data_IF_838670333774
#
_entry.id   IF_838670333774
#
_cell.length_a   1.000
_cell.length_b   1.000
_cell.length_c   1.000
_cell.angle_alpha   90.00
_cell.angle_beta   90.00
_cell.angle_gamma   90.00
#
_symmetry.space_group_name_H-M   'P 1'
#
loop_
_entity.id
_entity.type
_entity.pdbx_description
1 polymer ?
#
# COMPACT_ATOMS: atom_id res chain seq x y z
N UNK A 1 -11.72 -20.99 -3.68
CA UNK A 1 -10.83 -20.44 -4.31
C UNK A 1 -9.34 -20.60 -4.19
N UNK A 2 -8.67 -21.14 -5.36
CA UNK A 2 -7.48 -22.27 -5.24
C UNK A 2 -6.69 -20.69 -5.16
N UNK A 3 -5.51 -20.40 -4.11
CA UNK A 3 -4.65 -18.84 -3.81
C UNK A 3 -3.54 -19.68 -4.88
N UNK A 4 -3.88 -18.67 -6.09
CA UNK A 4 -2.65 -19.00 -6.87
C UNK A 4 -1.10 -17.77 -6.07
N UNK A 5 -0.14 -18.76 -6.76
CA UNK A 5 1.10 -17.73 -6.04
C UNK A 5 1.05 -16.64 -6.55
N UNK A 6 1.69 -15.45 -5.32
CA UNK A 6 1.51 -13.96 -5.55
C UNK A 6 2.63 -14.07 -6.19
N UNK A 7 3.29 -14.70 -7.33
CA UNK A 7 3.96 -13.97 -8.30
C UNK A 7 3.69 -14.64 -10.27
N UNK A 8 2.25 -14.83 -10.36
CA UNK A 8 1.34 -14.94 -11.01
C UNK A 8 1.09 -13.55 -11.01
N UNK A 9 1.15 -12.81 -12.73
CA UNK A 9 1.46 -11.90 -12.96
C UNK A 9 -0.29 -11.70 -13.55
N UNK A 10 -1.54 -12.48 -13.92
CA UNK A 10 -2.40 -12.55 -13.53
C UNK A 10 -3.16 -12.20 -12.36
N UNK A 11 -2.96 -13.01 -11.71
CA UNK A 11 -3.37 -12.74 -10.03
C UNK A 11 -2.78 -11.17 -9.58
N UNK A 12 -1.86 -10.89 -9.79
CA UNK A 12 -1.91 -9.43 -9.84
C UNK A 12 -2.78 -8.58 -10.09
N UNK A 13 -2.82 -8.39 -11.68
CA UNK A 13 -3.16 -7.80 -12.36
C UNK A 13 -5.09 -7.38 -12.28
N UNK A 14 -5.42 -8.66 -11.64
CA UNK A 14 -6.61 -9.20 -10.81
C UNK A 14 -6.86 -8.43 -9.62
N UNK A 15 -5.90 -8.57 -8.47
CA UNK A 15 -5.83 -7.78 -7.16
C UNK A 15 -5.67 -6.36 -7.79
N UNK A 16 -5.17 -5.63 -8.33
CA UNK A 16 -5.08 -4.31 -8.90
C UNK A 16 -6.10 -3.84 -9.94
N UNK A 17 -7.02 -4.38 -10.03
CA UNK A 17 -8.30 -4.01 -10.86
C UNK A 17 -9.53 -4.42 -9.66
N UNK A 18 -9.10 -4.89 -9.00
CA UNK A 18 -10.09 -5.11 -7.32
C UNK A 18 -9.99 -3.87 -6.45
N UNK A 19 -8.33 -3.70 -6.09
CA UNK A 19 -7.78 -2.66 -5.21
C UNK A 19 -8.57 -1.05 -5.74
N UNK A 20 -8.21 -1.01 -7.20
CA UNK A 20 -8.64 -0.04 -8.22
C UNK A 20 -9.95 0.18 -8.00
N UNK A 21 -10.73 -0.77 -7.96
CA UNK A 21 -12.62 -0.52 -8.09
C UNK A 21 -12.51 0.00 -5.97
N UNK A 22 -12.01 -0.45 -5.25
CA UNK A 22 -12.20 -0.51 -4.20
C UNK A 22 -11.86 0.84 -3.28
N UNK A 23 -10.81 1.17 -3.86
CA UNK A 23 -10.04 2.18 -3.01
C UNK A 23 -9.76 3.54 -3.84
N UNK A 24 -9.84 3.80 -4.91
CA UNK A 24 -9.46 4.53 -6.00
C UNK A 24 -10.51 5.85 -5.23
N UNK A 25 -9.92 7.38 -5.03
CA UNK A 25 -10.57 8.37 -4.71
C UNK A 25 -10.28 7.87 -2.98
N UNK A 26 -10.28 7.45 -2.35
CA UNK A 26 -9.40 7.14 -0.85
C UNK A 26 -8.69 7.64 -0.49
N UNK A 27 -8.63 9.15 0.64
CA UNK A 27 -7.69 9.38 1.22
C UNK A 27 -7.16 9.21 2.47
N UNK A 28 -5.57 8.73 2.11
CA UNK A 28 -4.64 8.13 3.68
C UNK A 28 -4.83 8.78 4.53
N UNK A 29 -5.52 8.01 5.83
CA UNK A 29 -5.79 8.96 7.15
C UNK A 29 -4.35 8.45 8.29
N UNK A 30 -3.78 7.35 7.99
CA UNK A 30 -2.77 6.87 8.80
C UNK A 30 -1.53 6.13 7.43
N UNK A 31 -0.57 5.89 8.39
CA UNK A 31 0.69 5.53 7.69
C UNK A 31 1.36 5.04 9.12
N UNK A 32 1.62 3.33 8.55
CA UNK A 32 2.42 3.01 9.73
C UNK A 32 3.41 2.01 8.80
N UNK A 33 4.47 1.10 9.59
CA UNK A 33 5.82 0.86 8.71
C UNK A 33 6.39 0.55 9.74
N UNK A 34 7.31 -0.53 9.13
CA UNK A 34 9.03 -1.21 9.90
C UNK A 34 9.72 -1.42 8.91
N UNK A 35 10.59 -2.59 9.15
CA UNK A 35 12.19 -3.06 8.29
C UNK A 35 11.03 -3.77 7.41
N UNK A 36 11.22 -3.61 6.49
CA UNK A 36 10.30 -4.46 4.89
C UNK A 36 9.15 -4.57 5.18
N UNK A 37 7.99 -3.70 5.51
CA UNK A 37 6.60 -3.67 5.48
C UNK A 37 5.95 -1.90 5.62
N UNK A 38 5.11 -1.96 5.22
CA UNK A 38 4.25 -0.41 5.20
C UNK A 38 2.84 -0.50 5.00
N UNK A 39 2.07 -0.13 6.21
CA UNK A 39 0.79 -0.12 6.10
C UNK A 39 0.30 1.01 5.92
N UNK A 40 -0.93 1.48 4.76
CA UNK A 40 -1.76 2.03 4.81
C UNK A 40 -3.31 2.24 5.34
N UNK A 41 -3.77 3.25 5.69
CA UNK A 41 -5.11 3.56 6.16
C UNK A 41 -5.44 4.07 5.71
N UNK A 42 -7.18 3.87 4.54
CA UNK A 42 -7.60 4.49 3.46
C UNK A 42 -8.88 4.93 4.19
N UNK A 43 -9.24 6.20 3.89
CA UNK A 43 -10.67 6.93 4.11
C UNK A 43 -11.48 7.53 3.51
N UNK A 44 -12.39 7.20 3.20
CA UNK A 44 -13.60 8.59 2.45
C UNK A 44 -13.31 10.05 3.22
N UNK A 45 -13.08 10.93 2.33
CA UNK A 45 -13.53 12.37 2.31
C UNK A 45 -14.62 12.74 3.52
N UNK A 46 -16.07 12.44 3.16
CA UNK A 46 -17.05 12.33 3.39
C UNK A 46 -17.19 11.06 4.70
N UNK A 47 -16.08 10.51 5.25
CA UNK A 47 -16.43 10.37 6.59
C UNK A 47 -17.37 10.71 7.40
N UNK A 48 -18.82 10.74 7.54
CA UNK A 48 -19.34 10.97 8.27
C UNK A 48 -19.61 10.01 8.89
N UNK A 49 -19.90 9.98 10.72
CA UNK A 49 -20.24 9.12 11.46
C UNK A 49 -21.09 8.00 10.98
N UNK A 50 -20.97 6.90 10.64
CA UNK A 50 -21.64 5.70 9.75
C UNK A 50 -21.02 5.62 8.66
N UNK A 51 -19.82 5.76 8.09
CA UNK A 51 -19.08 5.88 6.96
C UNK A 51 -18.52 4.07 6.73
N UNK A 52 -18.36 3.34 7.70
CA UNK A 52 -17.78 2.14 8.15
C UNK A 52 -16.50 2.41 8.53
N UNK A 53 -15.59 1.12 8.40
CA UNK A 53 -14.01 0.77 9.32
C UNK A 53 -13.20 1.64 7.71
N UNK A 54 -12.38 2.05 8.05
CA UNK A 54 -11.34 2.16 6.98
C UNK A 54 -10.72 1.50 6.75
N UNK A 55 -10.50 1.49 5.26
CA UNK A 55 -9.75 0.69 4.44
C UNK A 55 -7.99 0.00 4.78
N UNK A 56 -7.82 -0.84 5.02
CA UNK A 56 -6.26 -0.82 5.08
C UNK A 56 -5.77 -1.85 4.05
N UNK A 57 -4.78 -1.47 3.96
CA UNK A 57 -3.77 -1.94 2.71
C UNK A 57 -2.29 -2.16 3.40
N UNK A 58 -1.77 -3.31 3.21
CA UNK A 58 -0.66 -4.04 3.96
C UNK A 58 0.54 -4.34 3.07
N UNK A 59 1.67 -4.03 2.91
CA UNK A 59 2.23 -4.24 1.68
C UNK A 59 3.97 -4.67 2.50
N UNK A 60 4.04 -5.69 1.96
CA UNK A 60 4.98 -6.26 2.55
C UNK A 60 6.45 -6.64 1.99
N UNK A 61 7.42 -6.67 1.96
CA UNK A 61 8.79 -6.53 0.81
C UNK A 61 10.16 -7.73 1.67
N UNK A 62 9.59 -8.56 2.75
CA UNK A 62 10.34 -9.60 2.92
C UNK A 62 10.82 -10.47 2.17
N UNK A 63 11.62 -11.41 2.12
CA UNK A 63 12.53 -12.37 1.30
C UNK A 63 11.45 -13.27 1.27
N UNK A 64 11.02 -14.23 0.80
CA UNK A 64 9.78 -15.19 0.53
C UNK A 64 8.47 -14.92 1.01
N UNK A 65 8.36 -13.67 1.43
CA UNK A 65 6.84 -13.68 1.81
C UNK A 65 7.00 -11.51 1.38
N UNK A 66 5.59 -11.86 0.37
CA UNK A 66 5.24 -10.39 -0.40
C UNK A 66 3.47 -10.85 -0.36
N UNK A 67 3.26 -10.20 1.47
CA UNK A 67 1.79 -10.17 0.86
C UNK A 67 1.27 -8.73 0.61
N UNK A 68 0.08 -8.62 -0.29
CA UNK A 68 -0.91 -7.73 -0.18
C UNK A 68 -2.07 -8.11 0.41
N UNK A 69 -2.26 -7.67 1.72
CA UNK A 69 -3.66 -7.94 2.44
C UNK A 69 -4.15 -6.55 2.42
N UNK A 70 -5.68 -6.88 1.93
CA UNK A 70 -6.59 -5.72 2.06
C UNK A 70 -7.95 -6.51 3.04
N UNK A 71 -8.49 -5.56 4.44
CA UNK A 71 -9.92 -5.91 4.63
C UNK A 71 -10.21 -4.29 5.29
N UNK A 72 -11.48 -4.73 5.24
CA UNK A 72 -12.64 -3.81 5.70
C UNK A 72 -12.26 -3.41 7.10
N UNK A 73 -12.30 -4.76 8.51
CA UNK A 73 -12.11 -5.10 9.57
C UNK A 73 -10.42 -4.68 9.93
N UNK A 74 -10.47 -4.05 11.02
CA UNK A 74 -9.62 -3.78 11.86
C UNK A 74 -9.06 -5.19 12.33
N UNK A 75 -7.34 -4.94 12.24
CA UNK A 75 -6.74 -6.44 12.29
C UNK A 75 -6.98 -6.47 13.87
N UNK A 76 -6.76 -7.75 13.84
CA UNK A 76 -6.86 -8.65 15.65
C UNK A 76 -5.81 -7.85 16.60
N UNK A 77 -6.13 -7.39 17.53
CA UNK A 77 -5.49 -6.77 18.90
C UNK A 77 -4.41 -7.02 18.48
N UNK A 78 -3.90 -8.46 19.27
CA UNK A 78 -3.07 -9.15 19.04
C UNK A 78 -1.69 -9.12 17.41
N UNK A 79 -2.28 -8.42 16.50
CA UNK A 79 -1.23 -8.52 15.53
C UNK A 79 -1.28 -6.77 15.29
N UNK A 80 -1.94 -6.29 15.76
CA UNK A 80 -1.54 -4.23 16.09
C UNK A 80 -0.13 -4.29 16.59
N UNK A 81 -0.79 -5.13 17.95
CA UNK A 81 0.31 -5.06 19.17
C UNK A 81 1.72 -5.93 18.79
N UNK A 82 1.53 -6.88 17.93
CA UNK A 82 3.16 -7.07 16.92
C UNK A 82 3.46 -5.83 16.49
N UNK A 83 3.10 -5.32 15.81
CA UNK A 83 3.33 -4.14 15.02
C UNK A 83 3.99 -2.81 15.65
N UNK A 84 3.01 -2.57 17.10
CA UNK A 84 3.57 -1.32 17.48
C UNK A 84 5.07 -1.79 18.46
N UNK A 85 4.99 -2.52 18.61
CA UNK A 85 5.99 -3.09 19.52
C UNK A 85 7.45 -3.35 18.44
N UNK A 86 7.11 -2.89 16.86
CA UNK A 86 8.27 -3.02 16.32
C UNK A 86 8.84 -1.43 16.29
N UNK A 87 10.16 -0.77 16.45
CA UNK A 87 10.70 0.76 16.51
C UNK A 87 9.78 1.15 15.30
N UNK A 88 8.96 2.06 15.41
CA UNK A 88 8.72 3.08 14.10
C UNK A 88 9.92 3.51 14.27
N UNK A 89 10.60 3.36 12.94
CA UNK A 89 11.80 4.05 12.04
C UNK A 89 10.68 5.51 11.66
N UNK A 90 11.02 6.53 11.86
CA UNK A 90 10.53 7.63 11.35
C UNK A 90 10.20 7.17 9.71
N UNK A 91 9.11 6.51 9.49
CA UNK A 91 8.71 6.60 8.04
C UNK A 91 9.05 7.61 7.15
N UNK A 92 9.83 7.94 6.56
CA UNK A 92 10.03 9.12 5.71
C UNK A 92 8.73 9.42 4.98
N UNK A 93 8.57 7.92 4.31
CA UNK A 93 6.99 7.79 3.85
C UNK A 93 5.92 9.01 4.33
N UNK A 94 5.57 8.74 5.55
CA UNK A 94 4.94 9.09 6.51
C UNK A 94 4.51 10.65 5.94
N UNK A 95 5.17 11.44 5.93
CA UNK A 95 4.97 12.83 5.89
C UNK A 95 4.98 13.13 4.23
N UNK A 96 5.18 12.26 3.63
CA UNK A 96 4.88 12.37 1.93
C UNK A 96 3.52 11.69 1.87
N UNK A 97 3.22 10.71 2.27
CA UNK A 97 1.84 10.17 1.87
C UNK A 97 0.77 10.63 2.57
N UNK A 98 0.94 11.00 3.76
CA UNK A 98 -0.40 11.46 4.60
C UNK A 98 -1.29 12.40 3.96
N UNK A 99 -2.71 12.36 4.03
CA UNK A 99 -3.71 13.27 3.22
C UNK A 99 -3.65 12.90 1.82
N UNK A 100 -2.85 12.16 1.15
CA UNK A 100 -2.65 11.45 0.07
C UNK A 100 -3.85 10.60 -0.77
N UNK A 101 -4.39 10.84 -1.67
CA UNK A 101 -5.56 10.61 -2.36
C UNK A 101 -5.18 10.05 -3.23
N UNK A 102 -5.31 7.99 -3.40
CA UNK A 102 -4.94 6.80 -4.74
C UNK A 102 -5.97 7.88 -5.78
N UNK A 103 -5.61 7.73 -6.73
CA UNK A 103 -5.55 8.06 -8.04
C UNK A 103 -5.86 6.42 -8.78
N UNK A 104 -5.19 6.15 -8.89
CA UNK A 104 -5.17 4.45 -9.68
C UNK A 104 -3.90 3.58 -9.18
N UNK A 105 -4.27 2.33 -9.41
CA UNK A 105 -3.98 1.06 -8.91
C UNK A 105 -3.72 0.36 -10.44
N UNK A 106 -2.65 0.15 -10.72
CA UNK A 106 -1.77 -0.85 -12.21
C UNK A 106 -0.49 -1.79 -11.52
N UNK A 107 -0.81 -2.77 -12.65
CA UNK A 107 0.25 -3.36 -12.75
C UNK A 107 1.16 -3.39 -14.09
N UNK A 108 2.16 -2.46 -14.32
CA UNK A 108 3.19 -2.48 -15.57
C UNK A 108 3.06 -3.81 -16.89
N UNK A 109 2.64 -3.67 -17.75
CA UNK A 109 2.40 -4.35 -18.25
C UNK A 109 4.34 -5.73 -18.97
N UNK A 110 3.70 -7.19 -18.49
CA UNK A 110 5.14 -8.09 -18.30
C UNK A 110 5.73 -7.68 -17.13
N UNK A 111 5.58 -6.98 -16.21
CA UNK A 111 6.45 -6.57 -14.55
C UNK A 111 5.65 -7.32 -13.76
N UNK A 112 6.18 -7.53 -12.63
CA UNK A 112 5.76 -8.11 -11.29
C UNK A 112 5.75 -6.77 -10.07
N UNK A 113 5.15 -5.91 -11.13
CA UNK A 113 5.27 -4.21 -9.50
C UNK A 113 3.89 -3.89 -9.86
N UNK A 114 2.88 -4.10 -8.46
CA UNK A 114 2.16 -3.47 -8.08
C UNK A 114 2.16 -1.99 -7.69
N UNK A 115 1.48 -1.09 -8.83
CA UNK A 115 1.88 0.40 -8.33
C UNK A 115 0.61 1.24 -8.10
N UNK A 116 0.76 1.93 -7.29
CA UNK A 116 -0.48 3.21 -6.38
C UNK A 116 0.45 4.11 -6.49
N UNK A 117 -0.41 4.66 -7.19
CA UNK A 117 -0.40 6.36 -7.68
C UNK A 117 -1.45 7.04 -6.93
N UNK A 118 -0.45 8.29 -5.72
CA UNK A 118 -1.20 9.01 -5.23
C UNK A 118 -1.18 10.47 -5.48
N UNK A 119 -2.01 11.44 -5.61
CA UNK A 119 -2.03 12.81 -5.55
C UNK A 119 -2.11 13.57 -4.13
N UNK A 120 -0.75 14.31 -3.94
CA UNK A 120 -0.19 14.69 -2.27
C UNK A 120 -1.44 16.25 -2.22
N UNK A 121 -1.67 16.01 -1.41
CA UNK A 121 -2.65 18.06 -0.78
C UNK A 121 -1.84 18.60 -1.24
N UNK A 122 -0.97 19.05 -1.82
CA UNK A 122 0.31 20.11 -2.77
C UNK A 122 -0.52 20.14 -3.94
N UNK A 123 -1.15 18.60 -4.51
CA UNK A 123 -1.16 18.34 -6.07
C UNK A 123 -0.62 17.61 -6.27
N UNK A 124 0.82 17.48 -6.25
CA UNK A 124 1.71 16.83 -6.92
C UNK A 124 1.77 15.34 -6.57
N UNK A 125 2.19 14.47 -7.64
CA UNK A 125 1.72 13.16 -7.78
C UNK A 125 3.09 12.49 -7.22
N UNK A 126 2.76 11.02 -6.75
CA UNK A 126 3.74 10.33 -6.21
C UNK A 126 3.13 8.89 -6.39
N UNK A 127 4.25 8.24 -6.34
CA UNK A 127 4.34 6.43 -7.10
C UNK A 127 4.87 5.65 -6.05
N UNK A 128 3.90 4.60 -5.61
CA UNK A 128 4.51 3.57 -4.70
C UNK A 128 4.32 2.34 -5.43
N UNK A 129 5.52 2.11 -5.50
CA UNK A 129 5.85 0.61 -6.22
C UNK A 129 5.97 -0.53 -5.40
N UNK A 130 5.34 -1.64 -5.15
CA UNK A 130 5.49 -2.71 -4.48
C UNK A 130 6.42 -3.42 -5.81
N UNK A 131 7.21 -3.83 -5.76
CA UNK A 131 8.08 -5.06 -6.84
C UNK A 131 8.26 -6.75 -6.05
N UNK A 132 7.53 -7.48 -7.10
CA UNK A 132 7.72 -8.74 -6.61
C UNK A 132 8.31 -9.89 -6.75
N UNK A 133 10.36 -9.46 -7.30
CA UNK A 133 11.02 -9.75 -8.01
C UNK A 133 11.69 -11.05 -6.84
N UNK A 134 11.40 -12.44 -7.69
CA UNK A 134 12.14 -13.26 -6.97
C UNK A 134 12.19 -13.77 -5.40
N UNK A 135 12.93 -14.05 -4.88
CA UNK A 135 12.99 -14.25 -3.48
C UNK A 135 13.22 -12.80 -2.40
N UNK A 136 12.98 -12.21 -3.50
CA UNK A 136 12.87 -10.36 -1.91
C UNK A 136 11.58 -9.52 -3.06
N UNK A 137 10.77 -8.83 -2.20
CA UNK A 137 10.15 -7.77 -2.70
C UNK A 137 11.06 -6.33 -2.28
N UNK A 138 10.39 -5.56 -2.93
CA UNK A 138 10.69 -3.92 -2.67
C UNK A 138 10.07 -3.40 -2.65
N UNK A 139 9.93 -2.57 -1.71
CA UNK A 139 8.83 -0.86 -1.65
C UNK A 139 9.67 -0.04 -2.27
N UNK A 140 9.30 1.18 -2.55
CA UNK A 140 9.48 1.97 -3.57
C UNK A 140 8.57 3.25 -3.41
N UNK A 141 8.65 4.45 -3.12
CA UNK A 141 7.99 5.13 -3.27
C UNK A 141 9.21 6.26 -4.25
N UNK A 142 8.42 6.95 -5.24
CA UNK A 142 8.86 8.01 -6.09
C UNK A 142 8.18 8.97 -6.53
N UNK A 143 8.92 10.48 -6.56
CA UNK A 143 8.29 11.40 -7.10
C UNK A 143 7.92 10.95 -8.66
N UNK A 144 7.04 12.33 -9.34
CA UNK A 144 6.84 12.47 -10.71
C UNK A 144 7.62 12.21 -11.56
N UNK A 145 9.13 12.95 -10.95
CA UNK A 145 10.50 13.03 -11.78
C UNK A 145 11.28 11.86 -11.43
N UNK A 146 10.58 10.66 -10.81
CA UNK A 146 11.33 9.36 -10.43
C UNK A 146 12.12 9.68 -9.44
N UNK A 147 12.55 10.72 -8.77
CA UNK A 147 13.18 10.68 -7.64
C UNK A 147 12.71 9.74 -6.37
N UNK A 148 13.72 8.81 -5.88
CA UNK A 148 13.63 7.93 -4.71
C UNK A 148 13.42 8.64 -3.68
N UNK A 149 12.16 8.90 -3.03
CA UNK A 149 11.51 9.52 -2.00
C UNK A 149 11.93 8.59 -0.30
N UNK A 150 11.36 7.45 -0.68
CA UNK A 150 11.15 6.12 0.06
C UNK A 150 11.77 4.79 -0.31
N UNK A 151 12.50 3.93 0.00
CA UNK A 151 13.00 2.30 -0.18
C UNK A 151 13.58 1.35 0.80
N UNK A 152 12.67 0.72 0.62
CA UNK A 152 13.51 -0.81 2.02
C UNK A 152 13.26 -2.55 0.73
#
# INVERSE_FOLDING_TARGET
MTLLPWRDHAALVALARDWELRFRGLRIDRVGGGPAWLRLSLTDDDAREGSGPPAQLFLTARPGAVLCWDDVASQPPAVLDALDRVPQKRLTAAPILLDAVLERVGVPAADRILALDFRRPDGSPVHLLHQHFGPRGNLVLLSDAGERLFFF
#
